data_IF_594064422386
#
_entry.id   IF_594064422386
#
_cell.length_a   1.000
_cell.length_b   1.000
_cell.length_c   1.000
_cell.angle_alpha   90.00
_cell.angle_beta   90.00
_cell.angle_gamma   90.00
#
_symmetry.space_group_name_H-M   'P 1'
#
loop_
_entity.id
_entity.type
_entity.pdbx_description
1 polymer ?
#
# COMPACT_ATOMS: atom_id res chain seq x y z
N UNK A 1 -22.04 -10.39 -60.34
CA UNK A 1 -20.70 -10.25 -60.04
C UNK A 1 -20.62 -10.07 -58.30
N UNK A 2 -20.69 -10.67 -57.36
CA UNK A 2 -20.66 -10.46 -56.35
C UNK A 2 -19.49 -10.36 -55.58
N UNK A 3 -18.74 -9.20 -55.70
CA UNK A 3 -17.26 -8.84 -54.61
C UNK A 3 -17.53 -9.38 -53.67
N UNK A 4 -16.68 -10.68 -53.37
CA UNK A 4 -16.47 -11.05 -51.49
C UNK A 4 -15.10 -10.46 -51.22
N UNK A 5 -15.41 -9.28 -50.38
CA UNK A 5 -14.79 -8.85 -49.16
C UNK A 5 -13.62 -10.09 -48.10
N UNK A 6 -13.28 -10.47 -48.63
CA UNK A 6 -11.98 -11.30 -47.38
C UNK A 6 -11.20 -10.62 -46.40
N UNK A 7 -11.79 -10.32 -45.06
CA UNK A 7 -11.48 -9.13 -44.34
C UNK A 7 -10.40 -10.63 -43.53
N UNK A 8 -9.12 -10.86 -43.87
CA UNK A 8 -8.37 -11.41 -43.17
C UNK A 8 -8.51 -11.52 -41.52
N UNK A 9 -8.57 -12.18 -40.99
CA UNK A 9 -8.88 -11.98 -39.33
C UNK A 9 -7.55 -12.27 -38.24
N UNK A 10 -6.74 -12.22 -39.10
CA UNK A 10 -4.85 -12.24 -38.17
C UNK A 10 -4.63 -11.05 -38.10
N UNK A 11 -5.00 -9.59 -38.06
CA UNK A 11 -4.20 -8.79 -37.83
C UNK A 11 -5.67 -7.53 -36.94
N UNK A 12 -5.61 -8.41 -35.59
CA UNK A 12 -6.46 -7.56 -34.52
C UNK A 12 -6.45 -8.02 -33.34
N UNK A 13 -4.95 -8.47 -32.88
CA UNK A 13 -4.25 -9.16 -31.52
C UNK A 13 -2.93 -8.09 -31.36
N UNK A 14 -3.17 -6.88 -31.58
CA UNK A 14 -2.12 -6.01 -31.72
C UNK A 14 -2.47 -5.05 -30.55
N UNK A 15 -3.51 -5.02 -30.08
CA UNK A 15 -3.71 -3.66 -29.43
C UNK A 15 -4.14 -3.90 -27.92
N UNK A 16 -3.90 -4.94 -27.30
CA UNK A 16 -4.11 -4.90 -25.77
C UNK A 16 -3.08 -4.45 -25.17
N UNK A 17 -3.37 -3.25 -24.38
CA UNK A 17 -2.96 -2.94 -23.22
C UNK A 17 -1.29 -2.98 -22.80
N UNK A 18 -0.62 -2.12 -23.77
CA UNK A 18 0.21 -1.11 -23.07
C UNK A 18 -0.08 -0.13 -22.00
N UNK A 19 -0.81 -0.21 -20.94
CA UNK A 19 -1.13 0.55 -20.19
C UNK A 19 -0.62 0.03 -18.47
N UNK A 20 0.45 -0.57 -18.51
CA UNK A 20 0.97 -0.63 -17.01
C UNK A 20 1.78 0.59 -16.90
N UNK A 21 1.06 1.95 -16.57
CA UNK A 21 2.32 2.91 -16.04
C UNK A 21 3.29 2.88 -15.20
N UNK A 22 4.44 3.79 -15.84
CA UNK A 22 5.84 4.10 -14.75
C UNK A 22 4.75 4.43 -13.31
N UNK A 23 4.57 3.21 -12.43
CA UNK A 23 4.57 4.07 -10.71
C UNK A 23 6.04 4.01 -10.76
N UNK A 24 6.41 5.55 -11.05
CA UNK A 24 7.36 6.39 -10.25
C UNK A 24 7.06 6.56 -9.03
N UNK A 25 7.20 5.77 -7.94
CA UNK A 25 6.86 5.48 -6.35
C UNK A 25 7.39 4.67 -5.89
N UNK A 26 7.96 3.53 -6.25
CA UNK A 26 8.34 2.45 -5.32
C UNK A 26 10.18 2.03 -5.11
N UNK A 27 10.66 3.16 -5.28
CA UNK A 27 11.97 3.19 -5.17
C UNK A 27 12.48 3.33 -3.63
N UNK A 28 11.49 3.61 -2.41
CA UNK A 28 11.27 3.61 -1.34
C UNK A 28 11.84 2.55 -0.61
N UNK A 29 10.65 1.04 -1.19
CA UNK A 29 10.81 0.01 -0.60
C UNK A 29 11.30 -0.81 -1.07
N UNK A 30 12.24 -1.34 -0.08
CA UNK A 30 13.48 -2.59 -0.90
C UNK A 30 12.42 -4.12 -0.37
N UNK A 31 11.28 -4.12 -1.32
CA UNK A 31 10.16 -5.23 -0.94
C UNK A 31 10.87 -6.53 -2.27
N UNK A 32 10.38 -7.54 -1.37
CA UNK A 32 10.39 -8.46 -2.60
C UNK A 32 8.65 -8.21 -3.34
N UNK A 33 8.48 -7.86 -2.98
CA UNK A 33 6.54 -7.54 -3.31
C UNK A 33 6.29 -6.15 -4.52
N UNK A 34 5.82 -5.98 -5.82
CA UNK A 34 5.22 -5.41 -6.23
C UNK A 34 4.52 -4.35 -5.63
N UNK A 35 4.87 -3.10 -6.19
CA UNK A 35 4.27 -1.99 -5.57
C UNK A 35 2.77 -1.84 -5.33
N UNK A 36 1.86 -3.11 -6.24
CA UNK A 36 0.30 -2.61 -6.40
C UNK A 36 0.05 -3.38 -4.80
N UNK A 37 0.90 -4.74 -4.93
CA UNK A 37 0.57 -5.17 -3.63
C UNK A 37 0.96 -4.54 -2.52
N UNK A 38 1.98 -4.21 -2.35
CA UNK A 38 2.15 -2.69 -1.30
C UNK A 38 1.56 -2.15 -1.17
N UNK A 39 0.64 -1.22 -1.77
CA UNK A 39 -0.07 -0.46 -1.78
C UNK A 39 -1.41 -0.64 -1.47
N UNK A 40 -1.88 -1.63 -2.26
CA UNK A 40 -3.40 -2.08 -2.53
C UNK A 40 -4.09 -3.32 -1.65
N UNK A 41 -2.94 -4.26 -1.47
CA UNK A 41 -3.57 -6.05 -1.13
C UNK A 41 -2.93 -6.04 -0.08
N UNK A 42 -1.81 -6.02 0.32
CA UNK A 42 -0.80 -6.56 1.69
C UNK A 42 -1.53 -5.88 2.90
N UNK A 43 -1.52 -7.26 3.50
CA UNK A 43 -1.73 -7.24 4.86
C UNK A 43 -0.97 -6.13 5.61
N UNK A 44 -1.29 -5.37 6.94
CA UNK A 44 -0.77 -4.70 8.10
C UNK A 44 -1.04 -4.86 8.92
N UNK A 45 -0.22 -5.02 10.27
CA UNK A 45 -0.55 -4.53 11.52
C UNK A 45 -0.57 -2.93 11.46
N UNK A 46 -1.52 -2.64 12.47
CA UNK A 46 -1.11 -0.96 12.45
C UNK A 46 -0.89 -0.20 13.61
N UNK A 47 0.19 0.35 14.07
CA UNK A 47 1.22 0.58 14.86
C UNK A 47 1.13 1.94 15.24
N UNK A 48 0.96 2.43 16.29
CA UNK A 48 0.71 3.52 16.34
C UNK A 48 1.61 4.55 17.89
N UNK A 49 1.98 5.06 17.26
CA UNK A 49 3.57 6.03 18.55
C UNK A 49 2.52 6.85 19.45
N UNK A 50 2.23 6.52 20.80
CA UNK A 50 1.58 7.45 21.56
C UNK A 50 2.78 8.26 22.21
N UNK A 51 2.45 9.70 22.39
CA UNK A 51 3.48 10.71 22.93
C UNK A 51 4.69 11.19 22.07
N UNK A 52 4.52 10.93 21.31
CA UNK A 52 5.67 11.46 19.67
C UNK A 52 6.77 12.42 20.38
N UNK A 53 6.94 12.79 21.20
CA UNK A 53 7.28 13.96 22.08
C UNK A 53 8.61 13.47 22.83
N UNK A 54 8.51 12.15 23.66
CA UNK A 54 9.38 11.59 24.35
C UNK A 54 9.99 10.62 23.84
N UNK A 55 9.91 10.03 22.42
CA UNK A 55 10.74 9.47 21.41
C UNK A 55 11.23 8.15 22.46
N UNK A 56 10.11 7.07 23.11
CA UNK A 56 10.48 6.29 23.79
C UNK A 56 9.46 4.92 23.07
N UNK A 57 10.39 4.12 22.32
CA UNK A 57 9.75 2.98 21.72
C UNK A 57 9.10 2.02 22.28
N UNK A 58 8.37 2.16 23.24
CA UNK A 58 7.80 1.35 24.34
C UNK A 58 5.91 2.01 24.13
N UNK A 59 5.85 3.17 23.63
CA UNK A 59 4.57 3.56 23.69
C UNK A 59 4.41 3.40 22.20
N UNK A 60 4.44 2.07 21.47
CA UNK A 60 4.27 1.88 19.95
C UNK A 60 3.65 0.66 20.28
N UNK A 61 2.01 1.00 20.08
CA UNK A 61 1.17 0.01 20.41
C UNK A 61 0.17 -0.39 19.09
N UNK A 62 -0.01 -1.83 18.76
CA UNK A 62 -1.15 -2.30 18.11
C UNK A 62 -2.52 -1.99 18.16
N UNK A 63 -2.73 -0.97 17.40
CA UNK A 63 -3.89 -0.32 17.06
C UNK A 63 -5.15 -1.05 16.22
N UNK A 64 -4.58 -1.93 15.43
CA UNK A 64 -5.52 -2.65 14.37
C UNK A 64 -4.94 -3.47 12.99
N UNK A 65 -5.53 -3.75 12.26
CA UNK A 65 -5.07 -4.42 11.08
C UNK A 65 -5.93 -3.80 9.81
N UNK A 66 -5.06 -3.58 8.87
CA UNK A 66 -5.35 -3.02 7.41
C UNK A 66 -5.14 -3.92 6.06
N UNK A 67 -5.55 -3.63 5.04
CA UNK A 67 -5.26 -4.38 3.70
C UNK A 67 -4.72 -3.16 2.83
N UNK A 68 -3.62 -2.58 2.41
CA UNK A 68 -3.04 -1.92 2.08
C UNK A 68 -2.24 -0.52 2.83
N UNK A 69 -1.47 0.37 2.74
CA UNK A 69 -0.64 0.99 2.86
C UNK A 69 -1.96 2.70 3.41
N UNK A 70 -3.06 2.78 1.88
CA UNK A 70 -3.77 4.11 2.42
C UNK A 70 -5.11 4.00 3.52
N UNK A 71 -5.01 2.45 3.65
CA UNK A 71 -5.96 1.83 4.85
C UNK A 71 -5.26 2.33 6.38
N UNK A 72 -4.42 1.69 6.16
CA UNK A 72 -3.10 1.31 7.58
C UNK A 72 -2.84 2.82 8.08
N UNK A 73 -2.80 4.24 7.55
CA UNK A 73 -2.64 5.76 7.58
C UNK A 73 -4.21 6.23 8.01
N UNK A 74 -5.09 5.78 7.37
CA UNK A 74 -6.25 5.89 7.71
C UNK A 74 -6.55 5.46 9.21
N UNK A 75 -6.55 4.22 9.17
CA UNK A 75 -6.45 3.81 10.47
C UNK A 75 -6.16 4.29 11.65
N UNK A 76 -4.72 4.99 11.69
CA UNK A 76 -3.86 5.58 12.87
C UNK A 76 -4.53 6.91 12.95
N UNK A 77 -4.57 7.69 11.77
CA UNK A 77 -5.64 8.93 11.78
C UNK A 77 -6.50 9.01 12.72
N UNK A 78 -7.88 8.12 12.68
CA UNK A 78 -8.66 8.20 13.07
C UNK A 78 -8.30 7.26 14.50
N UNK A 79 -7.38 6.65 14.91
CA UNK A 79 -7.36 6.66 16.35
C UNK A 79 -6.68 7.95 16.83
N UNK A 80 -5.65 8.74 15.89
CA UNK A 80 -5.51 9.62 16.69
C UNK A 80 -7.08 11.09 17.22
N UNK A 81 -7.56 10.94 16.49
CA UNK A 81 -8.58 11.79 16.44
C UNK A 81 -9.77 11.10 17.37
N UNK A 82 -9.75 10.07 17.73
CA UNK A 82 -10.38 9.16 19.06
C UNK A 82 -9.72 9.43 20.14
N UNK A 83 -8.52 9.42 20.32
CA UNK A 83 -7.99 9.75 21.50
C UNK A 83 -7.16 10.84 21.99
N UNK A 84 -7.73 12.19 21.03
CA UNK A 84 -6.79 13.09 20.88
C UNK A 84 -5.37 13.08 21.37
N UNK A 85 -4.70 12.32 20.70
CA UNK A 85 -3.62 12.07 20.34
C UNK A 85 -2.52 13.15 18.98
N UNK A 86 -1.77 13.51 19.00
CA UNK A 86 -0.90 14.23 17.76
C UNK A 86 -0.82 13.28 16.53
N UNK A 87 -0.70 13.52 15.18
CA UNK A 87 -0.83 12.72 14.80
C UNK A 87 0.32 13.84 13.62
N UNK A 88 1.45 12.86 12.23
CA UNK A 88 1.97 12.89 11.85
C UNK A 88 2.88 12.06 11.24
N UNK A 89 3.84 11.73 10.08
CA UNK A 89 4.11 10.63 9.85
C UNK A 89 4.88 9.59 10.60
N UNK A 90 5.38 10.35 11.89
CA UNK A 90 5.89 9.67 13.11
C UNK A 90 5.09 9.17 13.77
N UNK A 91 3.81 8.96 13.74
CA UNK A 91 2.87 8.95 15.08
C UNK A 91 2.43 7.33 14.20
N UNK A 92 2.82 6.89 13.55
CA UNK A 92 2.45 5.36 12.46
C UNK A 92 3.18 4.54 12.06
N UNK A 93 3.03 3.12 12.00
CA UNK A 93 4.17 2.17 10.92
C UNK A 93 2.71 1.13 10.96
N UNK A 94 3.15 0.89 9.57
CA UNK A 94 2.48 -0.35 8.69
C UNK A 94 3.73 -1.42 8.72
N UNK A 95 2.92 -2.14 9.55
CA UNK A 95 4.32 -3.32 9.60
C UNK A 95 3.21 -4.49 8.66
N UNK A 96 4.22 -4.49 7.71
CA UNK A 96 3.84 -6.08 7.03
C UNK A 96 3.86 -7.34 7.09
N UNK A 97 2.59 -8.21 7.13
CA UNK A 97 2.25 -8.94 7.77
C UNK A 97 2.24 -10.47 6.36
N UNK A 98 3.37 -11.23 6.78
CA UNK A 98 3.25 -12.04 5.54
C UNK A 98 3.10 -13.42 5.74
N UNK A 99 2.15 -14.71 5.82
CA UNK A 99 2.08 -16.09 6.47
C UNK A 99 2.44 -15.82 7.84
N UNK A 100 1.45 -15.00 8.45
CA UNK A 100 1.52 -14.55 10.31
C UNK A 100 2.75 -13.83 10.79
N UNK A 101 3.32 -13.08 9.91
CA UNK A 101 5.18 -13.15 10.48
C UNK A 101 4.95 -11.69 10.10
N UNK A 102 5.33 -10.90 11.02
CA UNK A 102 6.25 -9.54 10.68
C UNK A 102 6.92 -9.88 10.10
N UNK A 103 7.35 -8.78 8.59
CA UNK A 103 8.49 -8.52 7.51
C UNK A 103 8.93 -7.33 7.83
N UNK A 104 8.31 -6.60 6.96
CA UNK A 104 8.76 -4.87 7.02
C UNK A 104 8.06 -3.89 7.45
N UNK A 105 8.69 -2.65 8.06
CA UNK A 105 7.96 -1.79 8.21
C UNK A 105 7.72 -0.43 7.39
N UNK A 106 7.01 -0.04 7.09
CA UNK A 106 6.55 1.09 6.10
C UNK A 106 5.93 1.75 6.94
N UNK A 107 6.76 3.11 6.22
CA UNK A 107 5.87 5.05 6.61
C UNK A 107 5.91 5.32 5.21
N UNK A 108 4.31 5.84 5.55
CA UNK A 108 4.21 7.27 3.72
C UNK A 108 5.32 8.56 5.00
N UNK A 109 6.42 8.16 3.95
CA UNK A 109 6.72 9.61 4.64
C UNK A 109 6.82 10.66 3.64
#
# INVERSE_FOLDING_TARGET
>A
MKLVSTISPLALLWAALTSCGAASGCEEYASDYSCSYVVDEAEYEVWFWRNLSDDNPADEMLIGRAVGLNMCRGNAQAFAAATGEQFNDRAYICVLMDDGRRKEKHRLL
#
